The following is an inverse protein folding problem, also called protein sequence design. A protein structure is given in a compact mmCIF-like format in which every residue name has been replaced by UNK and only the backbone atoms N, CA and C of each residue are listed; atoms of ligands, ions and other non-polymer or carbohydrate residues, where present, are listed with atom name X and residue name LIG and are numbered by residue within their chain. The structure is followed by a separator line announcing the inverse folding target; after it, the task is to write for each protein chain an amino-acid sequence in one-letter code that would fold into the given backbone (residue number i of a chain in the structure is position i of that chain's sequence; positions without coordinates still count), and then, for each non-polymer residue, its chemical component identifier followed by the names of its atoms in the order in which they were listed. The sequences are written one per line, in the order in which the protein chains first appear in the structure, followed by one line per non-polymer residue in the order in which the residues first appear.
data_IF_969223733463
#
_entry.id   IF_969223733463
#
_cell.length_a   1.000
_cell.length_b   1.000
_cell.length_c   1.000
_cell.angle_alpha   90.00
_cell.angle_beta   90.00
_cell.angle_gamma   90.00
#
_symmetry.space_group_name_H-M   'P 1'
#
loop_
_entity.id
_entity.type
_entity.pdbx_description
1 polymer ?
#
# COMPACT_ATOMS: atom_id res chain seq x y z
N UNK A 1 -27.24 1.47 8.57
CA UNK A 1 -27.24 1.74 8.75
C UNK A 1 -26.12 1.40 8.00
N UNK A 2 -26.74 1.54 8.11
CA UNK A 2 -26.09 1.93 7.66
C UNK A 2 -25.55 2.49 7.62
N UNK A 3 -25.19 2.44 7.11
CA UNK A 3 -24.22 3.94 6.93
C UNK A 3 -23.21 2.92 6.73
N UNK A 4 -23.37 1.76 7.34
CA UNK A 4 -21.70 1.29 7.28
C UNK A 4 -21.60 0.94 5.86
N UNK A 5 -22.22 0.42 4.69
CA UNK A 5 -21.98 0.57 3.44
C UNK A 5 -21.07 1.50 3.32
N UNK A 6 -21.07 2.71 3.61
CA UNK A 6 -19.99 3.23 2.89
C UNK A 6 -19.10 3.70 3.30
N UNK A 7 -18.81 2.90 4.06
CA UNK A 7 -16.88 2.74 4.73
C UNK A 7 -16.07 3.01 3.74
N UNK A 8 -14.95 3.69 4.12
CA UNK A 8 -13.96 3.01 3.16
C UNK A 8 -13.27 2.21 3.89
N UNK A 9 -12.62 1.79 2.50
CA UNK A 9 -11.89 0.57 2.71
C UNK A 9 -10.80 -0.06 2.04
N UNK A 10 -9.49 -0.81 2.05
CA UNK A 10 -8.54 -0.89 1.51
C UNK A 10 -8.29 -2.81 1.32
N UNK A 11 -8.23 -3.50 0.00
CA UNK A 11 -7.77 -4.44 -0.17
C UNK A 11 -6.80 -4.88 -1.01
N UNK A 12 -5.89 -5.73 -0.37
CA UNK A 12 -4.62 -6.20 -1.37
C UNK A 12 -5.38 -6.91 -2.53
N UNK A 13 -4.89 -6.94 -3.34
CA UNK A 13 -5.34 -7.63 -5.05
C UNK A 13 -4.71 -8.55 -4.39
N UNK A 14 -3.68 -8.61 -4.02
CA UNK A 14 -2.76 -9.82 -4.01
C UNK A 14 -2.01 -10.62 -2.96
N UNK A 15 -2.41 -11.66 -1.78
CA UNK A 15 -1.75 -11.70 -0.84
C UNK A 15 -0.27 -12.12 -0.79
N UNK A 16 -0.34 -12.63 -2.07
CA UNK A 16 1.36 -13.11 -2.13
C UNK A 16 1.83 -12.93 -3.38
N UNK A 17 2.87 -12.25 -3.33
CA UNK A 17 3.93 -11.91 -4.54
C UNK A 17 5.51 -12.09 -4.58
N UNK A 18 5.77 -13.01 -5.90
CA UNK A 18 7.21 -13.17 -5.89
C UNK A 18 7.97 -12.46 -7.02
N UNK A 19 8.90 -12.25 -6.99
CA UNK A 19 9.64 -11.55 -8.08
C UNK A 19 11.26 -11.98 -8.04
N UNK A 20 11.51 -11.81 -9.47
CA UNK A 20 13.43 -11.77 -9.48
C UNK A 20 13.62 -10.85 -8.97
N UNK A 21 14.84 -11.04 -8.65
CA UNK A 21 16.00 -9.80 -8.50
C UNK A 21 15.95 -8.97 -9.35
N UNK A 22 16.32 -7.30 -9.32
CA UNK A 22 16.39 -6.82 -10.14
C UNK A 22 14.99 -6.06 -11.20
N UNK A 23 14.30 -6.48 -11.07
CA UNK A 23 12.59 -6.96 -11.33
C UNK A 23 12.40 -5.68 -10.89
N UNK A 24 11.02 -4.66 -11.64
CA UNK A 24 10.28 -4.36 -11.00
C UNK A 24 9.08 -4.62 -10.39
N UNK A 25 8.54 -4.47 -8.72
CA UNK A 25 7.69 -5.21 -8.51
C UNK A 25 6.29 -4.45 -8.36
N UNK A 26 4.85 -4.92 -8.69
CA UNK A 26 3.78 -3.81 -8.25
C UNK A 26 3.43 -4.32 -7.09
N UNK A 27 3.03 -3.78 -5.61
CA UNK A 27 2.51 -4.31 -5.53
C UNK A 27 1.04 -3.12 -5.16
N UNK A 28 -0.21 -4.03 -5.32
CA UNK A 28 -1.32 -3.51 -5.48
C UNK A 28 -2.36 -3.25 -4.51
N UNK A 29 -3.28 -2.56 -4.26
CA UNK A 29 -4.63 -2.61 -3.06
C UNK A 29 -5.91 -1.89 -3.76
N UNK A 30 -7.38 -2.01 -3.34
CA UNK A 30 -8.21 -1.51 -4.18
C UNK A 30 -8.84 -0.71 -2.97
N UNK A 31 -9.32 0.51 -3.14
CA UNK A 31 -9.92 1.19 -2.17
C UNK A 31 -11.08 1.79 -2.20
N UNK A 32 -12.17 1.98 -1.38
CA UNK A 32 -13.45 2.40 -2.03
C UNK A 32 -13.59 3.46 -0.78
N UNK A 33 -14.53 4.45 -1.29
CA UNK A 33 -14.62 5.74 -0.21
C UNK A 33 -14.21 6.49 -0.64
N UNK A 34 -14.66 7.75 -0.26
CA UNK A 34 -13.96 9.06 -0.39
C UNK A 34 -12.85 8.79 0.16
N UNK A 35 -11.29 8.93 -0.20
CA UNK A 35 -10.22 8.80 0.21
C UNK A 35 -9.64 10.02 -0.01
N UNK A 36 -8.40 10.42 1.50
CA UNK A 36 -7.88 12.14 1.45
C UNK A 36 -6.34 11.19 0.79
N UNK A 37 -5.82 10.28 1.31
CA UNK A 37 -4.53 9.68 0.91
C UNK A 37 -4.32 8.37 1.10
N UNK A 38 -3.44 7.53 1.08
CA UNK A 38 -3.24 6.09 0.86
C UNK A 38 -1.92 5.98 1.14
N UNK A 39 -1.32 5.21 2.15
CA UNK A 39 -0.11 4.68 3.07
C UNK A 39 0.47 3.56 2.36
N UNK A 40 1.75 3.29 2.54
CA UNK A 40 2.35 2.62 2.66
C UNK A 40 3.43 2.39 3.49
N UNK A 41 3.36 1.21 4.28
CA UNK A 41 4.23 0.63 5.35
C UNK A 41 4.57 -0.82 5.08
N UNK A 42 5.64 -0.88 5.54
CA UNK A 42 6.42 -2.26 5.23
C UNK A 42 7.08 -2.68 6.21
N UNK A 43 7.06 -4.02 6.89
CA UNK A 43 7.30 -4.68 7.82
C UNK A 43 8.43 -5.64 7.48
N UNK A 44 9.68 -5.91 8.13
CA UNK A 44 10.09 -7.03 7.93
C UNK A 44 10.75 -7.75 9.20
N UNK A 45 10.32 -8.68 9.15
CA UNK A 45 10.27 -10.30 10.08
C UNK A 45 9.23 -9.54 10.84
N UNK A 46 9.82 -9.93 12.41
CA UNK A 46 9.08 -9.36 13.34
C UNK A 46 9.27 -7.65 14.10
N UNK A 47 10.17 -7.49 13.50
CA UNK A 47 10.22 -5.99 13.41
C UNK A 47 8.87 -4.85 13.44
N UNK A 48 9.15 -4.00 13.71
CA UNK A 48 7.60 -2.86 13.50
C UNK A 48 8.00 -2.38 11.92
N UNK A 49 6.39 -2.35 12.32
CA UNK A 49 6.34 -1.32 10.41
C UNK A 49 6.98 -0.15 10.41
N UNK A 50 7.65 -0.04 9.30
CA UNK A 50 7.80 1.27 9.13
C UNK A 50 7.27 2.58 7.31
N UNK A 51 7.14 3.26 8.15
CA UNK A 51 6.14 4.32 6.86
C UNK A 51 7.37 4.34 5.58
N UNK A 52 6.46 3.68 4.84
CA UNK A 52 7.22 3.87 3.83
C UNK A 52 6.83 5.54 2.56
N UNK A 53 5.89 5.77 2.46
CA UNK A 53 5.13 6.80 1.30
C UNK A 53 3.53 6.67 1.92
N UNK A 54 3.08 8.18 1.20
CA UNK A 54 1.86 8.36 1.27
C UNK A 54 1.33 8.93 0.19
N UNK A 55 0.11 8.57 -0.74
CA UNK A 55 -0.21 9.74 -1.69
C UNK A 55 -1.36 10.20 -1.78
N UNK A 56 -1.65 11.35 -1.88
CA UNK A 56 -2.51 11.90 -2.12
C UNK A 56 -3.77 11.61 -3.03
N UNK A 57 -5.16 11.34 -2.88
CA UNK A 57 -5.80 11.17 -3.82
C UNK A 57 -5.84 11.53 -5.17
N UNK A 58 -4.97 13.69 -4.79
CA UNK A 58 -4.98 14.13 -5.62
C UNK A 58 -3.50 14.18 -6.88
N UNK A 59 -3.06 13.13 -6.22
CA UNK A 59 -1.72 12.52 -7.04
C UNK A 59 -0.37 13.10 -6.51
N UNK A 60 -0.31 14.20 -5.22
CA UNK A 60 0.94 14.37 -4.44
C UNK A 60 1.83 13.19 -3.53
N UNK A 61 2.11 13.27 -3.52
CA UNK A 61 3.24 12.11 -2.68
C UNK A 61 4.15 12.46 -1.97
N UNK A 62 4.46 11.89 -0.41
CA UNK A 62 5.04 12.09 0.82
C UNK A 62 5.67 10.73 0.91
N UNK A 63 7.15 11.51 0.98
CA UNK A 63 8.11 10.41 1.49
C UNK A 63 8.97 10.33 0.08
N UNK A 64 9.92 9.62 0.83
CA UNK A 64 11.23 9.48 -0.20
C UNK A 64 12.06 8.45 0.69
N UNK A 65 11.76 7.26 0.32
CA UNK A 65 12.26 6.01 0.99
C UNK A 65 12.93 5.79 -0.72
N UNK A 66 13.97 5.41 -0.90
CA UNK A 66 14.94 4.73 -2.08
C UNK A 66 14.05 4.02 -2.67
N UNK A 67 13.61 3.35 -3.80
CA UNK A 67 13.05 2.59 -4.40
C UNK A 67 12.00 2.04 -4.17
N UNK A 68 11.05 2.65 -3.38
CA UNK A 68 9.38 2.52 -3.73
C UNK A 68 8.83 3.59 -4.15
N UNK A 69 8.24 3.82 -4.64
CA UNK A 69 7.54 5.14 -4.93
C UNK A 69 5.71 4.31 -5.50
N UNK A 70 5.01 5.37 -4.68
CA UNK A 70 3.57 5.03 -4.56
C UNK A 70 2.95 5.91 -6.00
N UNK A 71 1.95 5.04 -6.44
CA UNK A 71 1.12 5.37 -7.75
C UNK A 71 -0.74 5.61 -7.48
N UNK A 72 -1.24 6.07 -8.40
CA UNK A 72 -2.50 5.94 -8.00
C UNK A 72 -3.15 5.76 -9.41
N UNK A 73 -4.26 5.28 -9.26
CA UNK A 73 -4.97 5.26 -10.49
C UNK A 73 -6.53 5.33 -10.06
N UNK A 74 -6.98 6.52 -10.15
CA UNK A 74 -8.61 6.96 -9.70
C UNK A 74 -9.37 6.03 -10.38
N UNK A 75 -9.34 5.83 -11.15
CA UNK A 75 -10.43 6.08 -11.97
C UNK A 75 -10.76 4.59 -11.70
N UNK A 76 -10.15 3.83 -11.02
CA UNK A 76 -10.13 2.22 -10.80
C UNK A 76 -10.04 1.89 -9.51
N UNK A 77 -9.74 3.11 -8.85
CA UNK A 77 -9.34 2.72 -7.13
C UNK A 77 -8.82 2.21 -7.01
N UNK A 78 -7.43 2.20 -7.07
CA UNK A 78 -6.26 1.51 -7.14
C UNK A 78 -5.02 2.29 -6.55
N UNK A 79 -4.36 1.94 -5.66
CA UNK A 79 -3.20 2.70 -5.43
C UNK A 79 -2.24 1.31 -5.40
N UNK A 80 -1.11 1.60 -6.01
CA UNK A 80 0.04 0.80 -6.41
C UNK A 80 1.46 1.35 -5.24
N UNK A 81 2.53 0.37 -5.47
CA UNK A 81 3.34 0.74 -4.36
C UNK A 81 4.74 -0.19 -5.33
N UNK A 82 5.16 0.74 -6.20
CA UNK A 82 6.24 -0.18 -7.13
C UNK A 82 7.55 -0.42 -6.69
N UNK A 83 8.31 -1.15 -6.34
CA UNK A 83 9.59 -1.73 -6.05
C UNK A 83 10.93 -1.53 -6.76
N UNK A 84 11.43 -1.01 -7.57
CA UNK A 84 12.26 -0.88 -8.13
C UNK A 84 13.75 -0.71 -7.69
N UNK A 85 14.65 -1.40 -8.34
CA UNK A 85 14.70 -2.88 -8.65
C UNK A 85 14.58 -3.97 -6.45
N UNK A 86 13.95 -5.01 -7.36
CA UNK A 86 14.03 -5.50 -6.22
C UNK A 86 14.87 -6.00 -6.10
N UNK A 87 15.16 -6.63 -4.63
CA UNK A 87 16.09 -7.11 -3.77
C UNK A 87 15.93 -8.03 -3.27
N UNK A 88 16.62 -9.13 -3.03
CA UNK A 88 16.12 -9.99 -2.00
C UNK A 88 15.66 -9.29 -0.67
N UNK A 89 16.16 -8.25 -0.42
CA UNK A 89 16.28 -7.70 1.05
C UNK A 89 14.61 -6.93 1.05
N UNK A 90 14.42 -6.72 0.03
CA UNK A 90 13.03 -6.74 0.40
C UNK A 90 11.77 -7.14 0.30
N UNK A 91 12.18 -8.46 0.53
CA UNK A 91 10.96 -9.48 1.05
C UNK A 91 10.68 -9.33 2.42
N UNK A 92 9.15 -8.74 2.89
CA UNK A 92 8.80 -8.28 3.60
C UNK A 92 7.10 -8.24 3.51
N UNK A 93 6.75 -7.89 4.33
CA UNK A 93 5.19 -7.63 4.68
C UNK A 93 5.06 -6.28 4.15
N UNK A 94 4.18 -5.93 3.30
CA UNK A 94 3.49 -4.65 2.99
C UNK A 94 2.33 -4.07 3.32
N UNK A 95 1.92 -2.92 4.01
CA UNK A 95 1.08 -2.95 4.35
C UNK A 95 0.02 -1.68 3.53
N UNK A 96 -0.90 -1.73 3.14
CA UNK A 96 -1.49 -0.17 2.78
C UNK A 96 -2.77 -0.35 3.59
N UNK A 97 -2.92 1.71 3.93
CA UNK A 97 -3.91 2.02 4.44
C UNK A 97 -4.52 3.09 3.92
N UNK A 98 -5.77 3.79 4.44
CA UNK A 98 -6.43 5.00 3.89
C UNK A 98 -6.57 5.74 4.85
N UNK A 99 -6.64 7.33 4.40
CA UNK A 99 -7.56 8.27 5.52
C UNK A 99 -8.23 8.92 4.93
N UNK A 100 -9.46 8.85 5.65
CA UNK A 100 -11.01 9.13 4.39
C UNK A 100 -10.94 10.87 4.58
N UNK A 101 -11.28 11.18 3.78
CA UNK A 101 -11.76 12.53 3.71
C UNK A 101 -12.75 13.36 4.65
N UNK A 102 -13.67 12.13 5.07
CA UNK A 102 -14.64 12.71 6.31
C UNK A 102 -13.92 12.49 7.60
N UNK A 103 -13.65 13.74 8.43
CA UNK A 103 -13.30 13.36 9.23
C UNK A 103 -13.94 13.01 10.49
N UNK A 104 -14.33 13.47 11.17
CA UNK A 104 -14.55 12.94 12.25
C UNK A 104 -13.59 11.78 13.06
N UNK A 105 -13.80 11.18 12.74
CA UNK A 105 -12.73 9.97 13.70
C UNK A 105 -11.68 9.69 12.66
N UNK A 106 -10.37 9.75 12.44
CA UNK A 106 -9.76 9.34 11.94
C UNK A 106 -9.88 7.76 11.78
N UNK A 107 -10.09 7.33 10.84
CA UNK A 107 -10.31 5.46 11.04
C UNK A 107 -9.17 5.48 10.08
N UNK A 108 -8.20 4.44 10.62
CA UNK A 108 -6.87 3.81 9.56
C UNK A 108 -7.29 2.32 9.11
N UNK A 109 -7.79 2.15 8.12
CA UNK A 109 -7.86 0.81 7.88
C UNK A 109 -6.70 0.05 7.17
N UNK A 110 -6.51 -1.01 7.88
CA UNK A 110 -5.13 -2.01 7.42
C UNK A 110 -5.03 -2.88 6.92
N UNK A 111 -5.02 -3.32 5.86
CA UNK A 111 -4.95 -4.97 5.69
C UNK A 111 -3.55 -5.13 5.33
N UNK A 112 -3.38 -6.41 5.86
CA UNK A 112 -2.05 -7.23 5.76
C UNK A 112 -1.70 -7.57 4.57
N UNK A 113 -0.76 -7.23 3.49
CA UNK A 113 -0.20 -8.05 2.34
C UNK A 113 0.86 -9.05 2.62
N UNK A 114 0.56 -9.75 3.09
CA UNK A 114 1.92 -10.62 3.01
C UNK A 114 2.31 -10.64 1.59
N UNK A 115 4.27 -10.19 1.45
CA UNK A 115 4.35 -10.14 -0.04
C UNK A 115 5.74 -11.41 0.16
N UNK A 116 6.09 -12.10 -0.41
CA UNK A 116 6.93 -12.86 0.12
C UNK A 116 7.73 -12.54 -0.75
N UNK A 117 8.39 -12.08 -1.23
CA UNK A 117 9.14 -11.09 -2.34
C UNK A 117 9.88 -11.70 -3.05
N UNK A 118 10.37 -11.93 -3.12
CA UNK A 118 11.37 -11.96 -4.23
C UNK A 118 11.68 -13.03 -4.37
N UNK A 119 11.34 -13.25 -5.40
CA UNK A 119 11.13 -14.62 -6.07
C UNK A 119 12.41 -15.45 -6.09
N UNK A 120 13.43 -14.92 -5.52
CA UNK A 120 14.72 -15.13 -5.46
C UNK A 120 14.80 -16.56 -4.47
N UNK A 121 13.81 -16.21 -4.07
CA UNK A 121 13.87 -17.39 -2.67
C UNK A 121 13.39 -18.26 -3.11
#
# INVERSE_FOLDING_TARGET
MTGDSFEDSVTPIETEQHALEGETVTVSCNYSGSVRSLHWYRQFGTAAPEFLNLIFEAGTTVGNVSGVVPKIHKSIQQVDLEISPAKISDSALYYCALEPTVTGNPVTLHTNLPLSKTGAK
#
